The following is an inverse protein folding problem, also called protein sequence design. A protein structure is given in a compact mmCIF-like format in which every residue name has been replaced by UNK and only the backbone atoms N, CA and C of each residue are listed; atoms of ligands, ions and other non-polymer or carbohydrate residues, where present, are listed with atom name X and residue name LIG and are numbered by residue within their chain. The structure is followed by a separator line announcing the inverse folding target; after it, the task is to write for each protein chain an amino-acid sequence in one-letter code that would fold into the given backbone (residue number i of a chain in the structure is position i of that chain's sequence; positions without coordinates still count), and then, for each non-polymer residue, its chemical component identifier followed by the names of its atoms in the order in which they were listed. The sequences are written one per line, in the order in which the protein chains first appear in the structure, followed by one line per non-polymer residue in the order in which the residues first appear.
data_IF_951739526773
#
_entry.id   IF_951739526773
#
_cell.length_a   1.000
_cell.length_b   1.000
_cell.length_c   1.000
_cell.angle_alpha   90.00
_cell.angle_beta   90.00
_cell.angle_gamma   90.00
#
_symmetry.space_group_name_H-M   'P 1'
#
loop_
_entity.id
_entity.type
_entity.pdbx_description
1 polymer ?
#
# COMPACT_ATOMS: atom_id res chain seq x y z
N UNK A 1 9.13 -2.26 -57.42
CA UNK A 1 9.04 -2.55 -56.19
C UNK A 1 8.91 -3.83 -56.13
N UNK A 2 9.59 -4.69 -56.17
CA UNK A 2 9.31 -6.46 -56.27
C UNK A 2 8.90 -6.92 -55.56
N UNK A 3 8.35 -8.18 -55.56
CA UNK A 3 7.86 -9.06 -54.87
C UNK A 3 8.36 -9.68 -53.61
N UNK A 4 9.59 -9.58 -53.94
CA UNK A 4 10.87 -9.92 -52.85
C UNK A 4 10.98 -8.86 -51.50
N UNK A 5 10.65 -7.61 -51.86
CA UNK A 5 10.67 -6.82 -50.95
C UNK A 5 9.43 -6.62 -50.25
N UNK A 6 8.20 -6.93 -50.60
CA UNK A 6 7.19 -7.01 -50.12
C UNK A 6 7.31 -7.80 -49.08
N UNK A 7 7.62 -9.44 -49.57
CA UNK A 7 7.58 -10.24 -48.58
C UNK A 7 8.68 -10.40 -47.29
N UNK A 8 9.72 -9.73 -47.55
CA UNK A 8 10.78 -8.99 -46.96
C UNK A 8 10.13 -8.08 -45.82
N UNK A 9 9.31 -6.94 -46.35
CA UNK A 9 8.26 -6.38 -45.04
C UNK A 9 7.75 -6.91 -44.38
N UNK A 10 7.22 -7.98 -44.92
CA UNK A 10 5.91 -8.58 -43.82
C UNK A 10 6.98 -9.49 -43.17
N UNK A 11 7.59 -10.53 -43.13
CA UNK A 11 7.94 -10.68 -42.42
C UNK A 11 8.89 -10.02 -41.17
N UNK A 12 9.32 -8.93 -41.78
CA UNK A 12 10.07 -8.64 -40.86
C UNK A 12 9.10 -7.21 -39.87
N UNK A 13 7.89 -7.01 -40.06
CA UNK A 13 6.49 -6.37 -39.27
C UNK A 13 6.30 -7.73 -38.68
N UNK A 14 6.09 -8.86 -38.83
CA UNK A 14 5.64 -9.75 -38.13
C UNK A 14 6.84 -10.38 -36.80
N UNK A 15 7.90 -10.40 -36.98
CA UNK A 15 9.16 -10.41 -35.74
C UNK A 15 8.74 -9.02 -34.93
N UNK A 16 8.52 -7.96 -35.39
CA UNK A 16 8.73 -6.99 -34.78
C UNK A 16 7.48 -7.18 -33.68
N UNK A 17 6.21 -7.50 -34.46
CA UNK A 17 5.18 -7.69 -33.43
C UNK A 17 5.24 -8.81 -32.08
N UNK A 18 6.17 -9.93 -32.98
CA UNK A 18 6.23 -11.16 -31.99
C UNK A 18 7.38 -10.46 -31.27
N UNK A 19 8.40 -9.81 -31.35
CA UNK A 19 9.12 -9.43 -30.27
C UNK A 19 8.09 -8.00 -29.05
N UNK A 20 7.72 -7.24 -29.71
CA UNK A 20 6.90 -6.44 -28.57
C UNK A 20 6.27 -6.83 -27.91
N UNK A 21 5.13 -7.80 -28.78
CA UNK A 21 4.30 -9.02 -27.46
C UNK A 21 5.25 -9.40 -26.42
N UNK A 22 6.30 -10.16 -26.51
CA UNK A 22 6.94 -10.94 -25.75
C UNK A 22 7.18 -9.68 -24.62
N UNK A 23 8.10 -8.59 -24.82
CA UNK A 23 8.31 -7.41 -24.12
C UNK A 23 7.20 -6.57 -23.50
N UNK A 24 5.82 -6.43 -23.78
CA UNK A 24 5.05 -5.56 -23.53
C UNK A 24 4.44 -6.83 -21.69
N UNK A 25 4.30 -8.17 -22.33
CA UNK A 25 4.15 -9.44 -21.23
C UNK A 25 4.91 -9.08 -20.09
N UNK A 26 6.48 -9.09 -19.98
CA UNK A 26 7.57 -9.64 -18.94
C UNK A 26 7.62 -8.02 -18.60
N UNK A 27 7.54 -6.57 -19.07
CA UNK A 27 7.13 -5.79 -18.80
C UNK A 27 5.81 -5.48 -18.04
N UNK A 28 4.71 -5.73 -18.25
CA UNK A 28 3.64 -5.90 -17.10
C UNK A 28 3.28 -6.32 -16.05
N UNK A 29 4.10 -7.55 -15.78
CA UNK A 29 4.72 -8.43 -14.58
C UNK A 29 5.28 -7.46 -13.71
N UNK A 30 6.84 -7.03 -14.37
CA UNK A 30 7.07 -6.51 -13.54
C UNK A 30 6.68 -5.10 -12.94
N UNK A 31 6.14 -4.37 -13.59
CA UNK A 31 5.48 -2.94 -13.03
C UNK A 31 4.46 -3.29 -12.00
N UNK A 32 3.76 -4.39 -12.29
CA UNK A 32 2.80 -4.53 -10.93
C UNK A 32 3.65 -5.15 -9.70
N UNK A 33 4.34 -6.29 -9.82
CA UNK A 33 5.69 -5.93 -8.54
C UNK A 33 6.23 -4.58 -8.10
N UNK A 34 6.90 -3.84 -8.87
CA UNK A 34 7.21 -2.86 -8.71
C UNK A 34 6.20 -1.58 -7.80
N UNK A 35 5.17 -1.42 -8.44
CA UNK A 35 3.89 -1.03 -7.75
C UNK A 35 3.45 -1.79 -6.57
N UNK A 36 3.41 -2.79 -6.14
CA UNK A 36 3.13 -3.64 -5.02
C UNK A 36 4.20 -3.63 -4.10
N UNK A 37 5.39 -3.66 -4.20
CA UNK A 37 6.27 -3.30 -3.59
C UNK A 37 6.64 -2.05 -2.98
N UNK A 38 6.34 -0.71 -3.66
CA UNK A 38 5.91 0.81 -3.26
C UNK A 38 4.94 0.67 -2.60
N UNK A 39 3.78 0.23 -2.67
CA UNK A 39 2.41 0.77 -2.12
C UNK A 39 3.03 0.47 -0.45
N UNK A 40 3.15 -1.06 -0.92
CA UNK A 40 3.70 -1.97 0.34
C UNK A 40 4.89 -1.03 1.37
N UNK A 41 5.59 -0.66 0.88
CA UNK A 41 6.84 0.58 1.54
C UNK A 41 6.02 1.56 2.20
N UNK A 42 5.02 2.20 1.13
CA UNK A 42 4.04 3.27 1.78
C UNK A 42 3.25 2.84 2.72
N UNK A 43 3.00 1.76 3.12
CA UNK A 43 1.89 1.29 3.60
C UNK A 43 2.55 1.01 5.01
N UNK A 44 3.63 0.09 5.18
CA UNK A 44 4.52 0.47 6.56
C UNK A 44 4.48 1.45 7.13
N UNK A 45 5.62 2.71 6.04
CA UNK A 45 5.70 3.91 6.83
C UNK A 45 4.64 4.31 7.64
N UNK A 46 3.31 4.64 6.71
CA UNK A 46 1.98 5.32 7.39
C UNK A 46 1.41 4.61 8.55
N UNK A 47 1.72 3.19 8.56
CA UNK A 47 1.32 2.33 9.72
C UNK A 47 1.93 2.95 10.69
N UNK A 48 3.33 2.91 10.46
CA UNK A 48 4.72 3.25 11.82
C UNK A 48 3.95 4.74 12.49
N UNK A 49 3.68 5.38 11.22
CA UNK A 49 3.70 7.14 11.82
C UNK A 49 2.32 7.31 12.21
N UNK A 50 1.30 6.59 12.08
CA UNK A 50 -0.15 6.26 12.86
C UNK A 50 0.09 5.76 14.38
N UNK A 51 0.98 4.66 14.07
CA UNK A 51 1.77 4.34 15.92
C UNK A 51 2.64 4.56 16.46
N UNK A 52 3.46 5.76 16.01
CA UNK A 52 4.31 6.56 16.30
C UNK A 52 2.87 7.48 16.92
N UNK A 53 2.27 8.32 16.46
CA UNK A 53 1.39 9.12 16.73
C UNK A 53 0.81 8.69 18.20
N UNK A 54 -0.04 7.97 17.68
CA UNK A 54 -0.81 7.44 18.57
C UNK A 54 -0.07 6.71 20.47
N UNK A 55 1.20 6.57 20.60
CA UNK A 55 1.97 6.41 21.32
C UNK A 55 2.59 7.75 21.79
N UNK A 56 2.92 8.45 21.07
CA UNK A 56 3.17 9.40 21.43
C UNK A 56 2.01 10.61 22.41
N UNK A 57 0.15 10.63 21.69
CA UNK A 57 -0.31 10.70 22.22
C UNK A 57 -1.06 10.25 23.85
N UNK A 58 -0.65 8.97 23.98
CA UNK A 58 -0.75 8.11 24.58
C UNK A 58 0.01 8.39 26.11
N UNK A 59 1.85 8.94 25.55
CA UNK A 59 2.83 9.76 26.86
C UNK A 59 2.10 11.09 27.10
N UNK A 60 1.67 11.61 26.35
CA UNK A 60 1.08 13.18 26.66
C UNK A 60 -0.32 13.00 27.47
N UNK A 61 -0.94 12.22 27.25
CA UNK A 61 -2.31 11.50 28.29
C UNK A 61 -2.50 10.95 29.12
N UNK A 62 -1.35 10.33 29.61
CA UNK A 62 -0.96 9.67 30.84
C UNK A 62 -1.46 8.14 30.66
N UNK A 63 -0.75 7.77 29.45
CA UNK A 63 -1.07 6.22 28.99
C UNK A 63 -2.13 6.03 28.06
N UNK A 64 -3.26 6.87 27.93
CA UNK A 64 -4.23 6.88 27.62
C UNK A 64 -4.62 7.21 25.83
N UNK A 65 -5.20 6.10 24.96
CA UNK A 65 -4.61 6.02 23.87
C UNK A 65 -6.09 6.94 23.42
N UNK A 66 -5.94 7.69 21.92
CA UNK A 66 -7.16 8.65 21.41
C UNK A 66 -8.56 7.55 20.98
N UNK A 67 -9.65 8.06 21.65
CA UNK A 67 -11.38 7.07 20.94
C UNK A 67 -11.00 6.96 19.50
N UNK A 68 -10.46 8.32 18.59
CA UNK A 68 -10.33 8.10 17.37
C UNK A 68 -9.16 8.68 16.87
N UNK A 69 -9.28 8.05 15.60
CA UNK A 69 -7.51 8.76 14.87
C UNK A 69 -7.38 9.81 14.59
N UNK A 70 -8.46 10.38 14.11
CA UNK A 70 -8.98 12.36 13.90
C UNK A 70 -8.75 12.98 14.63
N UNK A 71 -8.43 12.68 16.08
CA UNK A 71 -8.23 13.48 17.32
C UNK A 71 -6.78 13.57 17.03
N UNK A 72 -6.08 12.71 16.63
CA UNK A 72 -4.58 13.23 16.54
C UNK A 72 -3.97 13.91 15.13
N UNK A 73 -5.13 14.55 14.03
CA UNK A 73 -5.08 15.54 13.34
C UNK A 73 -5.66 17.14 13.69
N UNK A 74 -6.27 16.77 14.55
CA UNK A 74 -7.24 18.12 15.11
C UNK A 74 -6.04 18.41 16.34
N UNK A 75 -5.69 17.21 17.20
CA UNK A 75 -4.73 18.60 18.82
C UNK A 75 -3.98 19.76 18.13
N UNK A 76 -3.92 19.90 19.13
CA UNK A 76 -2.52 21.21 19.07
C UNK A 76 -1.66 21.00 20.57
N UNK A 77 -0.44 20.23 20.29
CA UNK A 77 0.44 20.35 18.91
C UNK A 77 -0.72 19.02 18.03
N UNK A 78 -0.44 18.79 16.62
CA UNK A 78 -0.94 17.95 15.71
C UNK A 78 0.36 16.87 15.93
N UNK A 79 -0.39 15.49 16.18
CA UNK A 79 0.22 14.33 16.20
C UNK A 79 0.36 13.66 14.72
N UNK A 80 -0.24 14.20 14.03
CA UNK A 80 -0.29 13.23 12.75
C UNK A 80 -0.66 14.45 11.93
N UNK A 81 0.00 14.22 10.39
CA UNK A 81 0.06 15.34 9.52
C UNK A 81 -1.54 15.42 8.90
N UNK A 82 -1.85 14.19 8.60
CA UNK A 82 -3.23 13.50 8.36
C UNK A 82 -3.90 12.79 8.84
N UNK A 83 -4.90 12.48 8.53
CA UNK A 83 -5.77 11.07 8.71
C UNK A 83 -5.85 10.17 7.42
N UNK A 84 -4.77 9.48 7.89
CA UNK A 84 -4.75 8.37 6.78
C UNK A 84 -6.18 7.42 6.74
N UNK A 85 -7.12 7.16 7.74
CA UNK A 85 -8.43 6.47 7.77
C UNK A 85 -8.89 7.14 7.17
N UNK A 86 -9.38 8.45 7.40
CA UNK A 86 -10.44 9.42 6.16
C UNK A 86 -10.12 9.88 5.25
N UNK A 87 -8.67 9.59 4.40
CA UNK A 87 -7.62 9.58 3.29
C UNK A 87 -8.00 8.55 2.26
N UNK A 88 -8.41 7.58 3.11
CA UNK A 88 -8.12 6.09 2.42
C UNK A 88 -9.08 5.89 1.24
N UNK A 89 -8.70 5.41 -0.06
CA UNK A 89 -7.09 4.27 -0.08
C UNK A 89 -6.19 5.68 -0.42
N UNK A 90 -4.92 5.24 0.47
CA UNK A 90 -3.72 6.01 -0.24
C UNK A 90 -2.47 5.10 -0.39
N UNK A 91 -1.98 5.10 -1.49
CA UNK A 91 -1.43 4.13 -2.85
C UNK A 91 -1.42 3.19 -2.41
N UNK A 92 -2.90 2.92 -2.85
CA UNK A 92 -3.28 1.59 -3.07
C UNK A 92 -3.67 0.92 -1.69
N UNK A 93 -3.74 1.63 -0.54
CA UNK A 93 -4.11 0.54 0.25
C UNK A 93 -5.44 1.50 1.57
N UNK A 94 -5.76 0.15 2.15
CA UNK A 94 -7.01 1.25 2.91
C UNK A 94 -6.11 1.01 4.20
N UNK A 95 -6.61 1.79 5.41
CA UNK A 95 -5.96 2.15 6.40
C UNK A 95 -7.42 2.29 7.81
N UNK A 96 -7.63 1.28 8.47
CA UNK A 96 -8.37 1.42 9.60
C UNK A 96 -7.88 0.85 11.24
N UNK A 97 -8.30 1.60 12.46
CA UNK A 97 -8.17 1.09 13.56
C UNK A 97 -9.26 0.57 14.01
N UNK A 98 -9.59 -0.92 14.17
CA UNK A 98 -10.89 -1.94 14.75
C UNK A 98 -10.45 -1.79 15.79
N UNK A 99 -9.59 -1.79 16.77
CA UNK A 99 -9.30 -1.60 18.31
C UNK A 99 -8.54 -0.16 18.33
N UNK A 100 -9.25 0.42 18.74
CA UNK A 100 -8.68 2.01 19.77
C UNK A 100 -9.20 2.36 20.95
N UNK A 101 -8.50 1.69 21.83
CA UNK A 101 -9.34 1.81 23.30
C UNK A 101 -8.23 2.47 23.92
N UNK A 102 -8.78 2.93 25.46
CA UNK A 102 -7.66 3.41 26.40
C UNK A 102 -6.72 2.67 26.78
N UNK A 103 -6.68 1.28 26.55
CA UNK A 103 -5.54 0.40 26.62
C UNK A 103 -4.90 -0.11 25.59
N UNK A 104 -4.65 0.18 24.23
CA UNK A 104 -4.51 0.23 23.28
C UNK A 104 -5.12 0.04 22.18
N UNK A 105 -4.42 -0.13 20.70
CA UNK A 105 -4.99 -0.15 19.90
C UNK A 105 -4.21 -1.21 18.80
N UNK A 106 -5.16 -1.39 17.93
CA UNK A 106 -5.17 -2.27 16.70
C UNK A 106 -5.13 -1.80 15.39
N UNK A 107 -4.03 -1.20 14.68
CA UNK A 107 -4.21 -0.89 13.67
C UNK A 107 -3.93 -1.65 12.43
N UNK A 108 -4.92 -1.48 11.43
CA UNK A 108 -4.24 -2.51 10.30
C UNK A 108 -4.60 -1.36 8.63
N UNK A 109 -3.61 -2.40 7.48
CA UNK A 109 -3.45 -1.62 6.32
C UNK A 109 -3.56 -2.75 5.29
N UNK A 110 -4.89 -2.65 4.57
CA UNK A 110 -4.82 -3.81 3.50
C UNK A 110 -5.10 -2.84 2.12
N UNK A 111 -4.38 -3.80 1.23
CA UNK A 111 -4.09 -3.37 -0.24
C UNK A 111 -5.90 -3.34 -0.80
N UNK A 112 -6.13 -2.15 -1.17
CA UNK A 112 -7.50 -2.05 -2.37
C UNK A 112 -7.67 -3.16 -3.51
N UNK A 113 -6.70 -3.42 -3.60
CA UNK A 113 -6.94 -4.96 -4.46
C UNK A 113 -6.06 -5.55 -4.52
N UNK A 114 -5.85 -7.04 -3.83
CA UNK A 114 -4.94 -7.85 -3.90
C UNK A 114 -4.09 -8.04 -4.84
N UNK A 115 -2.87 -8.72 -4.75
CA UNK A 115 -2.01 -9.06 -5.84
C UNK A 115 -2.28 -7.52 -7.21
N UNK A 116 -2.99 -6.98 -6.87
CA UNK A 116 -3.19 -5.87 -7.97
C UNK A 116 -1.93 -4.48 -7.42
N UNK A 117 -2.94 -3.99 -6.23
CA UNK A 117 -2.32 -3.04 -5.43
C UNK A 117 -1.17 -3.19 -3.75
N UNK A 118 -1.04 -4.28 -3.79
CA UNK A 118 -0.34 -5.15 -3.25
C UNK A 118 -0.55 -6.49 -2.73
N UNK A 119 0.50 -7.31 -1.93
CA UNK A 119 0.43 -8.63 -1.72
C UNK A 119 0.02 -8.67 -0.11
N UNK A 120 0.96 -7.81 0.14
CA UNK A 120 0.60 -8.61 1.86
C UNK A 120 -0.47 -6.90 2.75
N UNK A 121 -1.07 -7.67 3.57
CA UNK A 121 -1.51 -6.53 4.32
C UNK A 121 -0.63 -6.59 5.88
N UNK A 122 -0.53 -5.51 6.37
CA UNK A 122 -0.04 -5.02 7.47
C UNK A 122 -1.34 -5.04 8.66
N UNK A 123 -0.71 -5.46 9.55
CA UNK A 123 -1.02 -4.83 11.22
C UNK A 123 -0.11 -4.42 12.08
N UNK A 124 -0.60 -3.12 12.57
CA UNK A 124 0.53 -3.16 14.09
C UNK A 124 -0.22 -2.82 14.82
N UNK A 125 -0.10 -3.71 16.25
CA UNK A 125 -0.35 -3.54 17.94
C UNK A 125 0.14 -2.68 18.64
N UNK A 126 -0.17 -1.86 19.76
CA UNK A 126 0.66 -1.44 21.17
C UNK A 126 1.44 -1.67 21.16
N UNK A 127 2.44 -0.61 21.28
CA UNK A 127 3.97 -0.53 21.35
C UNK A 127 4.67 -1.04 20.04
N UNK A 128 4.02 -0.93 18.74
CA UNK A 128 4.75 -0.68 17.47
C UNK A 128 4.80 -1.46 17.14
N UNK A 129 4.51 -3.37 17.43
CA UNK A 129 4.78 -4.09 16.66
C UNK A 129 3.98 -4.60 15.48
N UNK A 130 4.75 -4.36 14.24
CA UNK A 130 3.81 -4.87 13.07
C UNK A 130 4.17 -6.13 12.09
N UNK A 131 3.01 -6.89 12.14
CA UNK A 131 2.73 -8.00 11.65
C UNK A 131 2.14 -7.89 10.30
N UNK A 132 2.82 -8.53 9.04
CA UNK A 132 2.69 -8.34 8.22
C UNK A 132 1.98 -9.95 7.70
N UNK A 133 1.03 -10.10 6.63
CA UNK A 133 0.20 -11.36 6.45
C UNK A 133 0.08 -11.17 4.71
N UNK A 134 -0.48 -12.54 3.73
CA UNK A 134 -0.71 -12.48 2.67
C UNK A 134 -1.95 -11.93 2.83
N UNK A 135 -2.45 -10.84 1.67
CA UNK A 135 -3.83 -10.69 1.39
C UNK A 135 -4.62 -11.62 0.99
N UNK A 136 -4.34 -12.57 0.68
CA UNK A 136 -5.27 -13.83 0.18
C UNK A 136 -6.03 -14.28 1.36
N UNK A 137 -5.43 -14.14 2.29
CA UNK A 137 -5.68 -15.28 3.45
C UNK A 137 -7.28 -14.68 4.55
N UNK A 138 -7.57 -13.33 3.96
CA UNK A 138 -8.77 -12.76 4.40
C UNK A 138 -9.89 -12.60 3.52
N UNK A 139 -10.20 -12.93 1.94
CA UNK A 139 -10.88 -13.01 1.46
C UNK A 139 -12.20 -14.56 1.82
#
# INVERSE_FOLDING_TARGET
MSLTERGKSFVAIMVVIALSALTLRIVTEKILTVICTQNEATAQANLKAIAAALDSYARDNQGVYPKSVSLLSQSNPLYLDKDYIAESPIKGYTYNCVRLEASGYNCYAFPSRCKLTGNLAFTVTTGGILISEDCSTKE
#
